data_IF_943999853129
#
_entry.id   IF_943999853129
#
_cell.length_a   1.000
_cell.length_b   1.000
_cell.length_c   1.000
_cell.angle_alpha   90.00
_cell.angle_beta   90.00
_cell.angle_gamma   90.00
#
_symmetry.space_group_name_H-M   'P 1'
#
loop_
_entity.id
_entity.type
_entity.pdbx_description
1 polymer ?
#
# COMPACT_ATOMS: atom_id res chain seq x y z
N UNK A 1 -24.27 -3.56 10.30
CA UNK A 1 -24.11 -2.22 10.47
C UNK A 1 -22.69 -2.18 9.42
N UNK A 2 -23.04 -1.05 7.89
CA UNK A 2 -22.04 -1.43 6.85
C UNK A 2 -21.10 -1.00 7.00
N UNK A 3 -19.54 -0.55 6.84
CA UNK A 3 -18.20 0.31 7.33
C UNK A 3 -18.54 1.57 6.64
N UNK A 4 -19.82 1.88 5.72
CA UNK A 4 -20.13 3.32 5.48
C UNK A 4 -20.74 3.78 6.78
N UNK A 5 -21.25 3.16 7.87
CA UNK A 5 -21.93 3.98 8.64
C UNK A 5 -21.56 3.99 10.05
N UNK A 6 -19.81 2.99 10.15
CA UNK A 6 -20.16 3.23 11.67
C UNK A 6 -18.69 4.68 11.87
N UNK A 7 -18.98 5.31 13.19
CA UNK A 7 -18.57 6.75 13.63
C UNK A 7 -16.97 6.22 13.65
N UNK A 8 -16.19 7.30 13.16
CA UNK A 8 -14.62 6.78 12.92
C UNK A 8 -14.01 7.26 14.60
N UNK A 9 -13.19 6.35 14.76
CA UNK A 9 -12.03 6.24 15.41
C UNK A 9 -11.80 7.57 15.92
N UNK A 10 -12.05 8.08 17.62
CA UNK A 10 -12.30 9.59 17.65
C UNK A 10 -11.06 10.02 17.52
N UNK A 11 -10.31 10.45 16.63
CA UNK A 11 -8.89 11.91 17.18
C UNK A 11 -10.07 12.86 17.61
N UNK A 12 -10.00 13.22 18.96
CA UNK A 12 -10.59 14.94 19.38
C UNK A 12 -10.04 15.88 19.09
N UNK A 13 -9.12 15.93 17.95
CA UNK A 13 -8.25 17.18 18.13
C UNK A 13 -8.54 17.64 16.56
N UNK A 14 -9.04 18.78 16.53
CA UNK A 14 -9.10 19.82 15.26
C UNK A 14 -7.53 19.56 14.09
N UNK A 15 -6.56 19.55 15.45
CA UNK A 15 -5.24 19.43 14.86
C UNK A 15 -5.00 18.65 14.20
N UNK A 16 -4.84 17.12 14.56
CA UNK A 16 -4.67 15.87 14.34
C UNK A 16 -5.93 14.81 13.58
N UNK A 17 -6.34 15.80 12.57
CA UNK A 17 -7.33 15.13 11.92
C UNK A 17 -6.55 14.72 10.31
N UNK A 18 -5.74 13.58 10.00
CA UNK A 18 -5.42 13.67 8.90
C UNK A 18 -6.33 13.48 7.92
N UNK A 19 -5.98 14.53 6.60
CA UNK A 19 -6.56 14.97 5.92
C UNK A 19 -6.32 14.26 4.95
N UNK A 20 -7.56 13.50 4.38
CA UNK A 20 -7.56 12.43 3.30
C UNK A 20 -7.59 13.17 1.83
N UNK A 21 -6.79 13.46 1.00
CA UNK A 21 -6.84 13.85 -0.46
C UNK A 21 -7.41 13.07 -1.36
N UNK A 22 -8.05 12.06 -1.19
CA UNK A 22 -8.21 10.40 -2.21
C UNK A 22 -10.24 11.22 -2.33
N UNK A 23 -10.21 10.17 -3.15
CA UNK A 23 -11.69 10.23 -3.75
C UNK A 23 -12.10 8.53 -2.55
N UNK A 24 -13.12 8.24 -1.88
CA UNK A 24 -13.81 7.51 -0.90
C UNK A 24 -14.01 6.74 -2.05
N UNK A 25 -15.07 6.72 -2.88
CA UNK A 25 -16.54 6.21 -3.91
C UNK A 25 -15.79 6.97 -5.20
N UNK A 26 -16.13 6.21 -6.20
CA UNK A 26 -16.40 6.30 -7.40
C UNK A 26 -17.65 6.22 -7.94
N UNK A 27 -18.06 5.55 -9.25
CA UNK A 27 -19.31 4.98 -9.60
C UNK A 27 -20.06 4.69 -8.90
N UNK A 28 -21.21 4.20 -9.09
CA UNK A 28 -21.88 3.48 -8.17
C UNK A 28 -21.80 1.89 -8.60
N UNK A 29 -21.20 1.00 -7.67
CA UNK A 29 -21.02 -0.31 -7.59
C UNK A 29 -22.46 -0.78 -8.52
N UNK A 30 -21.88 -1.66 -9.61
CA UNK A 30 -23.13 -2.75 -10.04
C UNK A 30 -23.34 -3.52 -8.91
N UNK A 31 -24.37 -4.74 -9.44
CA UNK A 31 -24.64 -5.16 -8.13
C UNK A 31 -23.99 -6.52 -7.65
N UNK A 32 -23.14 -6.74 -8.69
CA UNK A 32 -22.09 -8.17 -8.54
C UNK A 32 -20.75 -7.54 -7.49
N UNK A 33 -20.42 -6.31 -8.05
CA UNK A 33 -19.64 -5.48 -7.46
C UNK A 33 -19.80 -5.37 -5.88
N UNK A 34 -21.06 -4.85 -5.67
CA UNK A 34 -21.91 -4.83 -4.00
C UNK A 34 -21.20 -6.02 -3.24
N UNK A 35 -21.67 -7.36 -4.29
CA UNK A 35 -21.85 -8.70 -3.40
C UNK A 35 -20.56 -9.05 -3.24
N UNK A 36 -19.52 -8.68 -4.26
CA UNK A 36 -17.95 -9.02 -3.80
C UNK A 36 -17.75 -8.06 -2.53
N UNK A 37 -17.94 -7.09 -2.51
CA UNK A 37 -17.47 -6.04 -1.38
C UNK A 37 -17.96 -6.79 -0.13
N UNK A 38 -19.48 -6.44 -0.01
CA UNK A 38 -19.82 -7.30 1.23
C UNK A 38 -19.30 -8.61 2.18
N UNK A 39 -19.01 -9.84 0.81
CA UNK A 39 -18.67 -10.55 1.11
C UNK A 39 -16.93 -10.68 1.58
N UNK A 40 -16.47 -9.64 0.75
CA UNK A 40 -14.99 -9.80 0.66
C UNK A 40 -14.62 -8.65 2.28
N UNK A 41 -15.46 -7.80 2.61
CA UNK A 41 -14.99 -7.43 4.16
C UNK A 41 -15.24 -8.29 5.05
N UNK A 42 -16.30 -9.18 5.32
CA UNK A 42 -16.77 -10.42 6.07
C UNK A 42 -15.18 -11.27 6.15
N UNK A 43 -15.05 -11.68 5.16
CA UNK A 43 -13.79 -12.41 4.90
C UNK A 43 -12.23 -12.09 5.52
N UNK A 44 -12.37 -10.24 4.32
CA UNK A 44 -11.18 -10.34 4.60
C UNK A 44 -10.29 -8.84 4.86
N UNK A 45 -11.53 -8.16 5.33
CA UNK A 45 -11.09 -6.80 6.11
C UNK A 45 -10.63 -6.72 7.19
N UNK A 46 -9.48 -5.65 8.04
CA UNK A 46 -8.88 -5.38 9.21
C UNK A 46 -10.54 -4.99 9.97
N UNK A 47 -10.21 -5.37 11.37
CA UNK A 47 -11.32 -5.08 12.18
C UNK A 47 -10.86 -3.40 12.80
N UNK A 48 -11.12 -2.50 12.36
CA UNK A 48 -11.06 -1.21 12.76
C UNK A 48 -10.97 -1.41 14.55
N UNK A 49 -11.65 -1.77 15.89
CA UNK A 49 -11.65 -1.83 16.89
C UNK A 49 -10.22 -2.14 17.39
N UNK A 50 -9.62 -3.45 16.40
CA UNK A 50 -8.39 -3.88 16.90
C UNK A 50 -7.31 -2.82 16.99
N UNK A 51 -7.43 -1.70 16.17
CA UNK A 51 -6.17 -0.19 15.84
C UNK A 51 -6.12 0.23 17.28
N UNK A 52 -4.90 0.30 17.91
CA UNK A 52 -4.24 0.94 19.13
C UNK A 52 -3.10 2.04 18.50
N UNK A 53 -3.11 2.94 18.91
CA UNK A 53 -1.72 4.17 18.96
C UNK A 53 -0.48 3.06 19.50
N UNK A 54 -0.77 1.77 20.49
CA UNK A 54 0.50 1.11 20.51
C UNK A 54 1.49 0.41 20.38
N UNK A 55 1.65 0.35 19.13
CA UNK A 55 2.39 0.12 18.39
C UNK A 55 3.21 -1.74 18.91
N UNK A 56 1.93 -2.27 19.02
CA UNK A 56 2.15 -3.67 19.23
C UNK A 56 1.15 -4.75 18.54
N UNK A 57 0.44 -4.68 17.55
CA UNK A 57 0.03 -5.14 16.90
C UNK A 57 1.24 -6.26 15.86
N UNK A 58 0.72 -7.09 15.43
CA UNK A 58 1.72 -7.96 14.50
C UNK A 58 0.63 -8.62 13.23
N UNK A 59 0.91 -7.99 12.31
CA UNK A 59 0.06 -8.19 11.15
C UNK A 59 0.13 -9.79 10.55
N UNK A 60 1.01 -10.68 11.44
CA UNK A 60 1.47 -12.23 11.04
C UNK A 60 -0.35 -12.38 11.90
N UNK A 61 -0.70 -12.07 12.70
CA UNK A 61 -1.60 -12.88 13.34
C UNK A 61 -3.28 -12.61 12.78
N UNK A 62 -3.26 -11.43 11.79
CA UNK A 62 -4.90 -11.46 10.61
C UNK A 62 -5.05 -12.45 9.96
N UNK A 63 -3.46 -13.63 9.93
CA UNK A 63 -3.19 -14.65 8.89
C UNK A 63 -3.69 -15.71 9.24
N UNK A 64 -4.33 -17.11 8.34
CA UNK A 64 -4.77 -17.71 8.57
C UNK A 64 -4.54 -18.78 7.77
N UNK A 65 -3.51 -19.98 7.57
CA UNK A 65 -2.48 -19.75 8.87
C UNK A 65 -1.57 -18.73 8.69
N UNK A 66 -0.73 -18.45 10.12
CA UNK A 66 -0.11 -17.64 10.23
C UNK A 66 1.20 -17.42 8.95
N UNK A 67 1.53 -16.18 8.86
CA UNK A 67 2.41 -16.57 7.40
C UNK A 67 3.63 -16.04 8.64
N UNK A 68 5.10 -16.76 7.82
CA UNK A 68 6.27 -16.26 8.19
C UNK A 68 7.00 -15.16 7.51
N UNK A 69 6.42 -14.63 6.31
CA UNK A 69 6.32 -13.40 5.77
C UNK A 69 5.14 -12.77 5.39
N UNK A 70 5.59 -11.00 6.08
CA UNK A 70 4.29 -9.99 5.35
C UNK A 70 4.70 -9.38 4.82
N UNK A 71 4.02 -8.49 3.52
CA UNK A 71 3.90 -7.51 3.06
C UNK A 71 3.15 -6.48 2.97
N UNK A 72 3.18 -5.12 3.03
CA UNK A 72 2.33 -4.09 2.87
C UNK A 72 1.94 -3.24 1.51
N UNK A 73 0.90 -3.37 0.78
CA UNK A 73 0.66 -2.81 -0.35
C UNK A 73 0.19 -1.45 0.34
N UNK A 74 -0.02 -0.70 0.10
CA UNK A 74 -0.25 1.08 0.18
C UNK A 74 -0.81 1.70 -1.23
N UNK A 75 -1.82 1.61 -0.85
CA UNK A 75 -2.52 2.26 -2.36
C UNK A 75 -2.79 1.34 -3.28
N UNK A 76 -3.85 0.32 -3.15
CA UNK A 76 -3.71 -1.15 -4.13
C UNK A 76 -4.08 -0.93 -5.03
N UNK A 77 -5.54 0.43 -5.42
CA UNK A 77 -5.90 0.87 -6.78
C UNK A 77 -6.92 -0.74 -7.16
N UNK A 78 -6.83 -1.15 -7.73
CA UNK A 78 -7.59 -2.54 -8.40
C UNK A 78 -7.45 -4.01 -7.91
N UNK A 79 -6.03 -3.59 -7.49
CA UNK A 79 -5.54 -5.16 -6.39
C UNK A 79 -5.43 -5.98 -7.16
N UNK A 80 -4.68 -5.44 -8.75
CA UNK A 80 -4.27 -6.49 -9.82
C UNK A 80 -2.75 -7.26 -9.21
N UNK A 81 -2.06 -6.45 -8.17
CA UNK A 81 -0.77 -6.46 -8.49
C UNK A 81 -0.55 -7.04 -6.81
N UNK A 82 -1.27 -6.60 -5.73
CA UNK A 82 -1.32 -7.74 -4.53
C UNK A 82 -2.10 -9.03 -4.99
N UNK A 83 -3.12 -9.23 -5.32
CA UNK A 83 -3.86 -10.33 -5.81
C UNK A 83 -2.77 -11.60 -6.45
N UNK A 84 -2.04 -11.04 -7.58
CA UNK A 84 -1.26 -11.89 -8.20
C UNK A 84 -0.01 -11.80 -7.34
N UNK A 85 0.86 -11.34 -6.59
CA UNK A 85 1.59 -11.57 -5.40
C UNK A 85 1.07 -12.77 -4.70
N UNK A 86 0.04 -12.24 -4.04
CA UNK A 86 -0.81 -13.51 -3.18
C UNK A 86 -0.76 -15.08 -3.71
N UNK A 87 -1.52 -15.17 -4.93
CA UNK A 87 -1.02 -16.32 -5.41
C UNK A 87 -0.19 -17.12 -5.71
N UNK A 88 1.42 -16.43 -6.60
CA UNK A 88 2.66 -16.24 -6.29
C UNK A 88 2.97 -17.01 -4.77
N UNK A 89 2.92 -16.25 -4.19
CA UNK A 89 3.71 -16.69 -2.76
C UNK A 89 2.48 -17.47 -1.73
N UNK A 90 1.99 -17.86 -1.67
CA UNK A 90 0.81 -18.70 -0.71
C UNK A 90 1.01 -18.65 0.38
N UNK A 91 2.39 -19.36 1.08
CA UNK A 91 3.00 -18.51 2.15
C UNK A 91 3.24 -17.42 2.85
N UNK A 92 3.20 -16.58 1.90
CA UNK A 92 3.52 -15.18 2.56
C UNK A 92 2.36 -14.64 2.64
N UNK A 93 2.07 -13.96 3.69
CA UNK A 93 0.95 -13.05 4.04
C UNK A 93 1.11 -11.54 3.24
N UNK A 94 0.09 -11.12 3.09
CA UNK A 94 0.05 -9.63 2.61
C UNK A 94 -1.53 -8.62 2.98
N UNK A 95 -0.60 -7.27 3.27
CA UNK A 95 -1.75 -6.39 3.71
C UNK A 95 -2.17 -5.60 2.99
N UNK A 96 -3.23 -5.28 2.43
CA UNK A 96 -4.11 -3.56 1.19
C UNK A 96 -4.66 -2.81 2.14
N UNK A 97 -3.73 -1.46 1.82
CA UNK A 97 -4.28 -0.76 2.39
C UNK A 97 -5.03 0.26 1.46
N UNK A 98 -6.24 0.46 1.14
CA UNK A 98 -6.70 1.33 0.06
C UNK A 98 -8.13 2.51 0.51
N UNK A 99 -8.17 3.47 0.42
CA UNK A 99 -9.66 3.95 1.02
C UNK A 99 -10.46 4.04 0.02
N UNK A 100 -10.25 3.64 -1.08
CA UNK A 100 -10.89 3.84 -2.98
C UNK A 100 -11.90 2.72 -2.44
N UNK A 101 -13.41 2.83 -2.24
CA UNK A 101 -13.96 1.81 -1.84
C UNK A 101 -14.46 0.44 -3.27
N UNK A 102 -14.29 1.19 -4.68
CA UNK A 102 -14.29 0.53 -6.09
C UNK A 102 -13.12 -0.56 -6.20
N UNK A 103 -12.39 0.24 -5.46
CA UNK A 103 -10.67 -0.58 -5.36
C UNK A 103 -10.89 -1.73 -4.67
N UNK A 104 -11.10 -1.72 -3.10
CA UNK A 104 -11.23 -2.52 -2.56
C UNK A 104 -12.31 -3.57 -2.72
N UNK A 105 -13.33 -3.50 -3.68
CA UNK A 105 -14.62 -4.15 -4.25
C UNK A 105 -13.99 -5.03 -5.26
N UNK A 106 -12.86 -4.40 -5.84
CA UNK A 106 -12.11 -5.24 -6.88
C UNK A 106 -10.86 -6.18 -6.47
N UNK A 107 -10.18 -5.79 -5.63
CA UNK A 107 -9.65 -6.09 -4.40
C UNK A 107 -10.47 -7.96 -3.88
N UNK A 108 -11.46 -7.33 -3.57
CA UNK A 108 -12.52 -8.82 -2.97
C UNK A 108 -12.64 -9.60 -4.38
N UNK A 109 -13.23 -8.71 -5.12
CA UNK A 109 -13.80 -10.07 -5.80
C UNK A 109 -12.04 -10.73 -6.49
N UNK A 110 -11.13 -10.22 -6.78
CA UNK A 110 -9.84 -10.75 -7.10
C UNK A 110 -9.40 -12.12 -5.97
N UNK A 111 -10.02 -11.95 -4.85
CA UNK A 111 -9.61 -12.87 -3.30
C UNK A 111 -10.62 -14.08 -3.94
N UNK A 112 -11.93 -13.49 -3.96
CA UNK A 112 -12.57 -14.67 -3.94
C UNK A 112 -12.83 -15.53 -5.31
N UNK A 113 -12.45 -15.07 -6.29
CA UNK A 113 -12.17 -15.85 -7.82
C UNK A 113 -11.54 -16.75 -7.55
N UNK A 114 -9.49 -15.74 -7.31
CA UNK A 114 -8.83 -16.97 -7.00
C UNK A 114 -8.65 -17.49 -5.63
N UNK A 115 -9.31 -17.90 -4.67
CA UNK A 115 -9.31 -18.68 -3.91
C UNK A 115 -8.07 -18.16 -2.76
N UNK A 116 -8.04 -16.92 -2.90
CA UNK A 116 -6.67 -16.28 -1.85
C UNK A 116 -7.05 -16.19 -0.34
N UNK A 117 -6.65 -16.40 0.46
CA UNK A 117 -6.56 -16.15 1.58
C UNK A 117 -5.61 -15.81 2.53
N UNK A 118 -4.91 -15.57 1.68
CA UNK A 118 -3.27 -14.71 2.50
C UNK A 118 -3.20 -13.64 2.36
N UNK A 119 -4.37 -12.82 2.24
CA UNK A 119 -5.15 -11.07 2.41
C UNK A 119 -5.48 -10.44 3.00
N UNK A 120 -5.25 -9.51 3.99
CA UNK A 120 -6.09 -8.89 4.77
C UNK A 120 -5.89 -7.45 4.09
N UNK A 121 -7.20 -6.55 4.46
CA UNK A 121 -7.50 -5.46 3.63
C UNK A 121 -7.46 -4.61 4.46
N UNK A 122 -7.04 -3.47 4.76
CA UNK A 122 -7.19 -2.09 5.44
C UNK A 122 -8.27 -1.14 4.74
N UNK A 123 -9.34 -0.77 4.63
CA UNK A 123 -10.53 -0.12 3.60
C UNK A 123 -10.51 1.31 4.05
N UNK A 124 -9.10 1.89 4.90
CA UNK A 124 -9.03 2.99 5.37
C UNK A 124 -7.56 3.90 5.11
N UNK A 125 -7.68 5.31 5.41
CA UNK A 125 -6.07 5.50 5.04
C UNK A 125 -5.44 4.51 6.03
N UNK A 126 -3.84 4.27 5.21
CA UNK A 126 -3.24 3.62 5.86
C UNK A 126 -2.63 4.27 7.16
N UNK A 127 -2.52 5.88 7.01
CA UNK A 127 -1.68 6.24 8.27
C UNK A 127 -2.80 5.99 9.41
N UNK A 128 -3.76 5.38 9.72
CA UNK A 128 -4.45 5.25 10.90
C UNK A 128 -3.90 3.58 11.39
N UNK A 129 -3.71 2.88 10.67
CA UNK A 129 -3.16 1.66 10.92
C UNK A 129 -1.69 1.84 11.11
N UNK A 130 -0.52 2.11 10.57
CA UNK A 130 0.80 2.07 10.82
C UNK A 130 1.44 2.21 12.16
N UNK A 131 0.44 3.65 12.93
CA UNK A 131 0.79 3.65 14.12
C UNK A 131 0.54 1.85 14.79
N UNK A 132 -0.50 2.04 14.84
CA UNK A 132 -0.74 0.20 15.77
C UNK A 132 0.45 -0.56 15.25
N UNK A 133 1.21 -0.88 14.16
CA UNK A 133 1.98 -2.00 14.05
C UNK A 133 3.42 -1.81 14.73
N UNK A 134 3.59 -3.04 14.82
CA UNK A 134 4.89 -3.55 15.93
C UNK A 134 6.50 -3.22 14.83
N UNK A 135 7.08 -2.65 15.29
CA UNK A 135 8.61 -2.58 14.43
C UNK A 135 9.15 -3.68 14.10
N UNK A 136 9.81 -3.47 12.94
CA UNK A 136 10.23 -5.10 12.33
C UNK A 136 8.75 -5.62 12.13
N UNK A 137 7.62 -5.70 12.04
CA UNK A 137 6.87 -7.04 11.28
C UNK A 137 6.45 -6.97 10.16
N UNK A 138 7.28 -6.37 9.25
CA UNK A 138 7.05 -6.36 7.90
C UNK A 138 8.46 -6.18 7.14
N UNK A 139 7.78 -7.73 6.01
CA UNK A 139 9.52 -8.10 5.16
C UNK A 139 9.53 -7.44 4.11
N UNK A 140 8.37 -6.21 3.97
CA UNK A 140 8.67 -5.45 3.24
C UNK A 140 7.26 -4.77 2.42
N UNK A 141 7.76 -3.41 2.04
CA UNK A 141 6.51 -2.99 1.58
C UNK A 141 6.38 -2.50 0.05
N UNK A 142 4.97 -1.92 -0.48
CA UNK A 142 4.77 -1.30 -2.06
C UNK A 142 4.26 -0.10 -2.26
N UNK A 143 4.77 0.93 -2.66
CA UNK A 143 4.09 2.03 -3.14
C UNK A 143 3.94 1.92 -4.26
N UNK A 144 2.77 1.86 -4.88
CA UNK A 144 2.84 1.71 -6.79
C UNK A 144 2.03 2.64 -7.36
N UNK A 145 2.64 3.36 -8.56
CA UNK A 145 1.53 4.51 -8.82
C UNK A 145 0.85 5.48 -8.42
N UNK A 146 1.22 5.76 -6.90
CA UNK A 146 0.27 6.72 -5.96
C UNK A 146 0.38 8.14 -7.02
N UNK A 147 -0.94 8.84 -6.58
CA UNK A 147 -1.31 9.96 -7.20
C UNK A 147 -0.21 11.00 -6.61
N UNK A 148 0.19 11.37 -8.01
CA UNK A 148 1.42 12.33 -8.64
C UNK A 148 1.22 13.65 -7.78
N UNK A 149 0.26 14.29 -7.97
CA UNK A 149 0.18 16.06 -7.42
C UNK A 149 1.03 16.61 -8.03
N UNK A 150 1.07 16.85 -9.11
CA UNK A 150 2.44 17.45 -10.08
C UNK A 150 2.28 19.13 -9.62
N UNK A 151 1.39 19.46 -9.14
CA UNK A 151 1.56 20.64 -8.69
C UNK A 151 1.95 21.03 -7.93
N UNK A 152 3.18 22.37 -7.63
CA UNK A 152 3.93 22.27 -6.19
C UNK A 152 3.10 22.56 -5.25
N UNK A 153 2.13 23.49 -5.44
CA UNK A 153 1.25 23.78 -4.12
C UNK A 153 0.78 22.43 -3.41
N UNK A 154 0.67 21.47 -3.73
CA UNK A 154 -0.43 19.91 -3.81
C UNK A 154 1.17 19.00 -3.11
N UNK A 155 2.11 19.34 -3.06
CA UNK A 155 3.50 18.12 -2.45
C UNK A 155 2.92 17.63 -1.45
N UNK A 156 2.39 18.20 -0.52
CA UNK A 156 2.24 17.96 1.35
C UNK A 156 0.96 17.15 0.46
N UNK A 157 0.31 16.45 -0.56
CA UNK A 157 -0.91 15.56 -0.66
C UNK A 157 -0.15 14.09 -1.03
N UNK A 158 1.25 14.23 -1.52
CA UNK A 158 1.88 12.90 -2.05
C UNK A 158 2.24 12.32 -0.82
N UNK A 159 1.69 10.67 -0.82
CA UNK A 159 2.28 9.54 -0.09
C UNK A 159 3.34 9.62 1.02
N UNK A 160 4.34 10.03 -0.46
CA UNK A 160 5.95 9.76 0.69
C UNK A 160 5.79 11.34 0.49
N UNK A 161 6.78 10.95 1.86
CA UNK A 161 7.08 12.17 2.85
C UNK A 161 7.84 11.53 4.01
N UNK A 162 8.37 12.62 4.60
CA UNK A 162 9.74 11.87 5.51
C UNK A 162 9.53 11.30 6.83
N UNK A 163 8.16 11.47 7.23
CA UNK A 163 7.27 10.98 8.16
C UNK A 163 6.80 9.52 8.21
N UNK A 164 6.20 9.23 6.25
CA UNK A 164 5.79 7.90 5.77
C UNK A 164 7.24 7.11 5.56
N UNK A 165 8.59 7.94 5.23
CA UNK A 165 9.13 6.77 5.41
C UNK A 165 9.61 6.35 6.17
N UNK A 166 9.90 7.37 7.39
CA UNK A 166 10.42 7.11 8.87
C UNK A 166 9.53 6.09 9.39
N UNK A 167 8.29 6.17 9.25
CA UNK A 167 7.41 4.95 9.45
C UNK A 167 7.65 3.98 9.25
N UNK A 168 7.84 3.81 7.97
CA UNK A 168 8.19 2.54 7.02
C UNK A 168 9.45 1.22 7.30
N UNK A 169 10.45 2.81 7.89
CA UNK A 169 11.68 2.09 8.31
C UNK A 169 11.58 1.60 9.95
N UNK A 170 10.93 2.00 10.43
CA UNK A 170 10.16 1.63 11.91
C UNK A 170 9.80 0.41 11.42
N UNK A 171 9.22 0.17 10.66
CA UNK A 171 7.85 -1.13 10.29
C UNK A 171 8.68 -2.30 9.71
N UNK A 172 9.34 -2.05 8.85
CA UNK A 172 9.94 -3.17 8.03
C UNK A 172 11.33 -3.04 8.38
N UNK A 173 11.66 -4.86 8.95
CA UNK A 173 12.90 -5.47 9.45
C UNK A 173 13.66 -5.08 8.49
N UNK A 174 14.82 -5.23 9.16
CA UNK A 174 16.55 -5.14 8.51
C UNK A 174 16.20 -6.45 7.82
N UNK A 175 16.96 -5.92 6.40
CA UNK A 175 16.86 -6.93 5.20
C UNK A 175 15.73 -6.82 4.21
N UNK A 176 14.55 -6.05 4.79
CA UNK A 176 12.76 -5.70 4.28
C UNK A 176 13.58 -5.30 3.04
N UNK A 177 11.99 -4.62 2.18
CA UNK A 177 12.37 -3.86 0.72
C UNK A 177 11.20 -3.19 0.61
N UNK A 178 11.77 -2.21 0.57
CA UNK A 178 10.90 -0.54 -0.04
C UNK A 178 10.56 -0.35 -1.31
N UNK A 179 9.61 -1.21 -2.18
CA UNK A 179 9.18 -0.97 -3.55
C UNK A 179 8.71 0.02 -3.76
N UNK A 180 9.14 1.36 -4.57
CA UNK A 180 8.62 2.32 -4.89
C UNK A 180 8.38 2.23 -6.75
N UNK A 181 7.11 2.84 -7.20
CA UNK A 181 7.21 2.24 -8.50
C UNK A 181 6.15 3.81 -8.76
N UNK A 182 6.77 4.43 -10.48
CA UNK A 182 5.87 5.56 -11.55
C UNK A 182 6.05 5.33 -12.55
N UNK A 183 5.41 6.15 -13.73
CA UNK A 183 5.22 6.18 -14.58
C UNK A 183 5.09 8.24 -14.99
N UNK A 184 4.86 8.44 -13.94
CA UNK A 184 4.70 9.86 -13.60
C UNK A 184 6.63 10.80 -13.46
N UNK A 185 6.88 11.81 -14.20
CA UNK A 185 8.24 12.06 -14.29
C UNK A 185 8.12 13.48 -12.43
N UNK A 186 7.10 13.58 -12.52
CA UNK A 186 6.80 14.60 -10.71
C UNK A 186 7.28 14.00 -9.66
N UNK A 187 6.51 12.86 -9.88
CA UNK A 187 6.06 11.68 -9.18
C UNK A 187 7.69 10.82 -8.91
N UNK A 188 7.86 10.35 -9.94
CA UNK A 188 9.35 9.64 -9.95
C UNK A 188 10.44 10.86 -9.10
N UNK A 189 10.97 11.75 -9.75
CA UNK A 189 11.76 12.75 -8.86
C UNK A 189 11.44 12.86 -7.37
N UNK A 190 10.17 13.34 -7.05
CA UNK A 190 9.82 13.35 -5.86
C UNK A 190 10.48 12.39 -5.01
N UNK A 191 10.16 10.99 -5.49
CA UNK A 191 10.32 9.86 -4.76
C UNK A 191 12.01 9.96 -4.50
N UNK A 192 12.36 10.04 -5.56
CA UNK A 192 13.93 9.94 -5.10
C UNK A 192 14.40 11.02 -3.97
N UNK A 193 13.97 12.26 -4.28
CA UNK A 193 14.53 13.38 -3.87
C UNK A 193 13.93 12.88 -2.10
N UNK A 194 12.91 12.52 -1.46
CA UNK A 194 12.51 12.49 -0.65
C UNK A 194 13.06 10.71 -0.11
N UNK A 195 13.68 10.00 -1.05
CA UNK A 195 14.20 8.82 0.19
C UNK A 195 16.20 9.57 0.00
N UNK A 196 16.56 9.83 -1.41
CA UNK A 196 18.03 10.54 -0.79
C UNK A 196 17.75 11.26 0.34
N UNK A 197 17.13 12.00 0.32
CA UNK A 197 17.28 13.18 1.60
C UNK A 197 17.30 12.13 2.68
N UNK A 198 15.85 11.38 3.23
CA UNK A 198 16.16 10.26 4.16
C UNK A 198 17.29 9.58 4.36
N UNK A 199 17.79 8.61 3.48
CA UNK A 199 18.52 8.07 3.50
C UNK A 199 20.29 9.10 3.82
N UNK A 200 20.25 10.33 3.90
CA UNK A 200 21.61 11.43 4.01
C UNK A 200 21.71 11.25 5.69
N UNK A 201 20.26 11.62 5.91
CA UNK A 201 20.16 11.92 7.60
C UNK A 201 20.22 10.63 8.53
N UNK A 202 19.89 9.30 7.72
CA UNK A 202 18.98 8.60 8.90
C UNK A 202 19.92 7.31 8.24
N UNK A 203 20.17 6.69 7.43
CA UNK A 203 21.14 5.48 6.97
C UNK A 203 20.46 4.10 7.02
N UNK A 204 19.18 4.70 7.30
CA UNK A 204 18.63 3.07 6.84
C UNK A 204 18.13 2.06 6.12
N UNK A 205 17.88 2.94 5.02
CA UNK A 205 17.57 1.80 3.99
C UNK A 205 18.90 2.55 2.81
N UNK A 206 19.07 1.69 1.74
CA UNK A 206 20.20 1.56 0.79
C UNK A 206 19.44 1.32 -0.69
N UNK A 207 19.73 2.09 -1.64
CA UNK A 207 19.04 1.87 -2.80
C UNK A 207 19.62 0.85 -3.19
N UNK A 208 19.26 -0.09 -3.31
CA UNK A 208 19.46 -1.62 -4.46
C UNK A 208 20.02 -1.51 -5.87
N UNK A 209 19.68 -0.68 -6.45
CA UNK A 209 19.92 -0.23 -7.95
C UNK A 209 21.72 -0.22 -8.07
N UNK A 210 22.02 -1.02 -9.04
CA UNK A 210 23.76 -1.30 -9.70
C UNK A 210 24.25 -0.61 -10.92
N UNK A 211 22.37 -1.06 -11.20
CA UNK A 211 22.77 -0.33 -12.87
C UNK A 211 21.07 0.43 -13.24
N UNK A 212 21.05 0.99 -14.63
CA UNK A 212 20.51 1.73 -15.16
C UNK A 212 19.07 0.36 -15.23
N UNK A 213 19.22 -0.10 -15.70
CA UNK A 213 18.21 -1.45 -15.74
C UNK A 213 17.33 -2.04 -14.63
N UNK A 214 17.69 -2.16 -13.53
CA UNK A 214 17.35 -2.24 -11.90
C UNK A 214 16.14 -1.41 -11.53
N UNK A 215 16.21 -0.25 -12.22
CA UNK A 215 14.95 0.31 -12.31
C UNK A 215 14.10 0.72 -13.56
N UNK A 216 14.69 0.62 -14.23
CA UNK A 216 13.83 0.87 -15.92
C UNK A 216 13.13 -0.73 -16.48
N UNK A 217 13.47 -1.88 -15.52
CA UNK A 217 12.93 -2.80 -16.01
C UNK A 217 12.20 -3.09 -14.68
N UNK A 218 10.56 -4.00 -14.84
CA UNK A 218 9.55 -4.16 -13.91
C UNK A 218 10.68 -5.63 -13.37
N UNK A 219 10.32 -5.47 -11.78
CA UNK A 219 10.88 -7.07 -11.40
C UNK A 219 10.65 -7.94 -11.68
N UNK A 220 11.17 -9.00 -11.89
CA UNK A 220 10.93 -10.43 -12.05
C UNK A 220 9.55 -11.02 -11.59
N UNK A 221 8.62 -11.21 -11.83
CA UNK A 221 7.41 -11.67 -11.91
C UNK A 221 6.41 -10.77 -12.20
N UNK A 222 6.98 -9.58 -12.27
CA UNK A 222 6.23 -8.21 -12.20
C UNK A 222 4.73 -8.28 -12.82
N UNK A 223 3.51 -8.58 -12.37
CA UNK A 223 2.06 -9.05 -13.00
C UNK A 223 1.68 -7.62 -13.62
N UNK A 224 1.38 -7.57 -14.80
CA UNK A 224 0.71 -6.75 -15.78
C UNK A 224 -0.81 -6.16 -14.89
N UNK A 225 -0.50 -4.57 -14.72
CA UNK A 225 -1.46 -3.56 -14.20
C UNK A 225 -2.21 -3.23 -15.20
N UNK A 226 -3.39 -2.53 -14.67
CA UNK A 226 -3.90 -1.34 -15.36
C UNK A 226 -3.09 -0.13 -15.50
N UNK A 227 -2.78 0.28 -14.71
CA UNK A 227 -1.50 1.20 -14.23
C UNK A 227 -0.35 1.23 -15.77
N UNK A 228 0.13 0.38 -15.74
CA UNK A 228 1.15 -0.17 -16.92
C UNK A 228 0.40 0.04 -18.38
N UNK A 229 -0.68 -0.29 -18.49
CA UNK A 229 -1.48 -0.46 -19.88
C UNK A 229 -2.06 1.00 -19.71
N UNK A 230 -1.97 2.07 -18.68
CA UNK A 230 -2.35 3.63 -19.01
C UNK A 230 -1.07 4.15 -19.59
N UNK A 231 0.37 3.99 -18.88
CA UNK A 231 1.51 4.06 -19.08
C UNK A 231 1.58 3.97 -20.39
N UNK A 232 1.92 2.83 -21.13
CA UNK A 232 2.46 2.36 -22.17
C UNK A 232 1.21 3.20 -23.22
N UNK A 233 0.20 3.63 -23.42
CA UNK A 233 -1.05 4.21 -24.00
C UNK A 233 -0.27 5.69 -23.68
N UNK A 234 0.19 6.21 -22.30
CA UNK A 234 0.63 7.64 -22.89
C UNK A 234 1.56 7.33 -23.23
N UNK A 235 2.64 6.78 -23.18
CA UNK A 235 4.07 6.27 -24.21
C UNK A 235 4.60 6.88 -22.96
N UNK A 236 4.62 6.85 -21.82
CA UNK A 236 5.17 6.99 -20.39
C UNK A 236 6.07 5.68 -20.03
N UNK A 237 7.07 6.36 -19.49
CA UNK A 237 8.13 4.83 -19.08
C UNK A 237 8.04 4.38 -17.67
N UNK A 238 7.82 3.76 -16.89
CA UNK A 238 7.67 3.04 -15.56
C UNK A 238 9.04 3.38 -15.23
N UNK A 239 9.31 3.46 -13.96
CA UNK A 239 10.10 3.18 -13.30
C UNK A 239 9.89 2.66 -12.03
N UNK A 240 10.84 1.33 -11.29
CA UNK A 240 10.52 0.71 -10.09
C UNK A 240 11.99 1.41 -9.35
N UNK A 241 11.79 1.75 -8.02
CA UNK A 241 12.99 2.07 -6.93
C UNK A 241 13.21 1.29 -5.41
N UNK A 242 13.56 0.14 -5.46
CA UNK A 242 13.97 -1.15 -4.83
C UNK A 242 15.02 -0.07 -3.19
N UNK A 243 14.69 -0.12 -2.31
CA UNK A 243 15.62 0.30 -0.95
C UNK A 243 15.37 -1.18 -0.51
N UNK A 244 16.90 -1.44 0.74
CA UNK A 244 16.93 -2.24 1.31
C UNK A 244 17.00 -1.34 2.88
N UNK A 245 15.97 -1.92 3.84
CA UNK A 245 16.21 -1.39 5.02
C UNK A 245 17.72 -2.23 5.43
N UNK A 246 18.54 -1.45 5.69
CA UNK A 246 19.63 -1.61 6.96
C UNK A 246 19.51 -2.21 8.44
#
# INVERSE_FOLDING_TARGET
>A
MTLSERPRPHHDRPEDRLTFYGRRHGRRLRANQAAFLEEGQDRFAINPDVITDQGNLDPRDWLTPPSGEVFLEIGFGGGEHLAARAAESPARGFIGAEPFMNGVASLCRHLIEGQLNNVRIWPEDVRLLLPSLKDGCLDGAFILFPDPWPKYRHRSRRIIQQDMITTLARLIRPGGQLLLASDEPTAKTWMLEQMTRHINIHQDFVWAAKSSDDWRVPPPGWPGTRYMAKAEKAQRRSSWFTFVRQ
#
